data_IF_924601484221
#
_entry.id   IF_924601484221
#
_cell.length_a   1.000
_cell.length_b   1.000
_cell.length_c   1.000
_cell.angle_alpha   90.00
_cell.angle_beta   90.00
_cell.angle_gamma   90.00
#
_symmetry.space_group_name_H-M   'P 1'
#
loop_
_entity.id
_entity.type
_entity.pdbx_description
1 polymer ?
#
# COMPACT_ATOMS: atom_id res chain seq x y z
N UNK A 1 -6.75 -6.94 -17.83
CA UNK A 1 -5.65 -5.93 -17.37
C UNK A 1 -4.52 -5.64 -17.50
N UNK A 2 -3.52 -6.88 -18.30
CA UNK A 2 -2.27 -6.58 -18.64
C UNK A 2 -1.90 -5.25 -20.04
N UNK A 3 -2.88 -4.98 -20.60
CA UNK A 3 -3.48 -3.88 -21.79
C UNK A 3 -3.15 -2.60 -21.52
N UNK A 4 -3.47 -1.69 -20.10
CA UNK A 4 -3.11 -0.87 -19.80
C UNK A 4 -2.19 -0.39 -19.44
N UNK A 5 -1.85 0.72 -20.10
CA UNK A 5 -0.16 1.26 -19.81
C UNK A 5 -0.13 1.56 -18.31
N UNK A 6 1.28 1.09 -18.08
CA UNK A 6 1.63 1.09 -16.72
C UNK A 6 1.32 2.64 -15.89
N UNK A 7 1.88 3.59 -16.58
CA UNK A 7 1.73 5.15 -16.60
C UNK A 7 0.98 5.85 -15.97
N UNK A 8 -0.49 4.98 -16.87
CA UNK A 8 -1.69 5.49 -16.40
C UNK A 8 -2.55 4.83 -15.19
N UNK A 9 -1.88 3.74 -15.19
CA UNK A 9 -2.13 2.59 -13.65
C UNK A 9 -1.65 3.72 -12.58
N UNK A 10 -0.36 4.22 -12.88
CA UNK A 10 0.25 4.80 -11.29
C UNK A 10 -0.49 6.00 -10.73
N UNK A 11 -0.97 7.00 -12.01
CA UNK A 11 -2.00 7.87 -11.68
C UNK A 11 -3.04 7.41 -11.13
N UNK A 12 -3.73 6.35 -12.04
CA UNK A 12 -4.92 5.57 -11.55
C UNK A 12 -4.99 5.54 -9.67
N UNK A 13 -3.50 5.33 -9.53
CA UNK A 13 -3.29 4.78 -7.89
C UNK A 13 -2.88 5.60 -7.51
N UNK A 14 -2.76 7.05 -7.33
CA UNK A 14 -1.55 7.66 -6.91
C UNK A 14 -3.14 8.90 -6.48
N UNK A 15 -3.97 9.02 -7.55
CA UNK A 15 -5.47 10.11 -7.44
C UNK A 15 -6.15 9.24 -6.12
N UNK A 16 -6.53 8.06 -6.22
CA UNK A 16 -7.34 7.95 -4.99
C UNK A 16 -6.74 7.81 -3.85
N UNK A 17 -5.16 7.55 -3.68
CA UNK A 17 -4.68 7.34 -2.41
C UNK A 17 -4.54 8.73 -1.81
N UNK A 18 -4.66 9.64 -2.78
CA UNK A 18 -4.71 11.21 -2.17
C UNK A 18 -6.24 11.55 -1.68
N UNK A 19 -6.62 11.25 -2.63
CA UNK A 19 -8.17 11.66 -1.91
C UNK A 19 -8.80 10.98 -0.82
N UNK A 20 -8.17 9.51 -0.31
CA UNK A 20 -8.45 9.00 0.70
C UNK A 20 -7.00 9.13 2.19
N UNK A 21 -6.40 9.70 1.78
CA UNK A 21 -5.93 10.69 2.68
C UNK A 21 -6.59 11.93 3.13
N UNK A 22 -7.16 12.26 2.58
CA UNK A 22 -8.38 13.43 2.57
C UNK A 22 -9.87 13.15 3.96
N UNK A 23 -9.69 11.86 3.45
CA UNK A 23 -11.54 11.38 3.77
C UNK A 23 -11.06 10.33 5.11
N UNK A 24 -11.33 11.12 6.35
CA UNK A 24 -11.29 10.71 7.69
C UNK A 24 -12.56 9.54 7.97
N UNK A 25 -13.24 8.80 6.72
CA UNK A 25 -14.37 7.69 7.02
C UNK A 25 -13.77 6.52 7.27
N UNK A 26 -13.46 5.47 8.41
CA UNK A 26 -13.03 4.04 8.29
C UNK A 26 -14.00 3.04 6.95
N UNK A 27 -15.14 3.54 7.14
CA UNK A 27 -16.33 2.95 6.30
C UNK A 27 -15.64 2.42 4.94
N UNK A 28 -15.37 4.14 3.96
CA UNK A 28 -14.60 4.59 2.92
C UNK A 28 -13.09 3.59 2.46
N UNK A 29 -12.70 3.54 3.89
CA UNK A 29 -11.31 3.29 3.74
C UNK A 29 -11.20 1.38 3.39
N UNK A 30 -12.05 1.31 4.27
CA UNK A 30 -12.63 -0.89 4.06
C UNK A 30 -12.84 -1.03 3.09
N UNK A 31 -13.88 -0.25 2.76
CA UNK A 31 -14.95 -0.61 1.36
C UNK A 31 -13.42 -0.65 -0.02
N UNK A 32 -12.99 0.63 0.27
CA UNK A 32 -11.80 0.71 -1.38
C UNK A 32 -10.69 -0.85 -1.26
N UNK A 33 -10.36 -1.00 0.56
CA UNK A 33 -9.95 -2.32 0.77
C UNK A 33 -10.39 -3.64 0.35
N UNK A 34 -11.21 -4.01 -0.05
CA UNK A 34 -12.00 -4.87 -0.22
C UNK A 34 -12.54 -4.76 -1.63
N UNK A 35 -12.42 -3.56 -2.25
CA UNK A 35 -12.76 -3.72 -3.57
C UNK A 35 -11.36 -3.86 -4.67
N UNK A 36 -10.12 -3.62 -3.61
CA UNK A 36 -8.46 -4.48 -4.03
C UNK A 36 -8.41 -5.42 -4.19
N UNK A 37 -9.31 -6.20 -2.73
CA UNK A 37 -9.14 -7.74 -2.64
C UNK A 37 -9.96 -8.23 -3.68
N UNK A 38 -11.25 -7.74 -3.69
CA UNK A 38 -11.88 -8.77 -4.77
C UNK A 38 -11.36 -8.75 -6.22
N UNK A 39 -10.57 -7.53 -6.60
CA UNK A 39 -9.62 -6.91 -7.90
C UNK A 39 -8.58 -8.07 -7.95
N UNK A 40 -7.93 -8.42 -6.82
CA UNK A 40 -6.56 -9.28 -7.12
C UNK A 40 -7.05 -10.94 -7.15
N UNK A 41 -7.84 -11.38 -5.91
CA UNK A 41 -8.40 -12.07 -6.15
C UNK A 41 -9.15 -12.53 -7.51
N UNK A 42 -10.05 -11.89 -8.33
CA UNK A 42 -10.07 -11.86 -10.28
C UNK A 42 -9.11 -12.04 -10.82
N UNK A 43 -7.81 -11.68 -10.53
CA UNK A 43 -7.36 -11.25 -11.07
C UNK A 43 -6.68 -12.37 -11.24
N UNK A 44 -6.42 -13.78 -10.45
CA UNK A 44 -5.79 -14.75 -10.51
C UNK A 44 -4.42 -14.66 -9.41
N UNK A 45 -4.27 -13.84 -9.06
CA UNK A 45 -2.79 -13.75 -8.68
C UNK A 45 -3.23 -14.71 -7.27
N UNK A 46 -1.30 -15.18 -7.39
CA UNK A 46 -1.39 -16.29 -6.41
C UNK A 46 -1.55 -16.20 -5.03
N UNK A 47 -2.50 -16.95 -4.39
CA UNK A 47 -2.82 -16.87 -3.04
C UNK A 47 -1.93 -16.81 -2.22
N UNK A 48 -1.07 -17.49 -2.34
CA UNK A 48 -0.25 -17.47 -1.28
C UNK A 48 0.73 -16.51 -1.01
N UNK A 49 1.36 -15.64 -2.30
CA UNK A 49 2.18 -14.49 -2.54
C UNK A 49 1.38 -13.20 -1.51
N UNK A 50 -0.04 -13.62 -1.87
CA UNK A 50 -1.33 -12.29 -1.56
C UNK A 50 -1.08 -12.59 0.31
N UNK A 51 -1.98 -13.72 0.59
CA UNK A 51 -1.27 -14.01 2.07
C UNK A 51 0.13 -13.76 2.80
N UNK A 52 1.06 -14.16 1.99
CA UNK A 52 2.29 -13.18 2.62
C UNK A 52 2.66 -11.87 2.71
N UNK A 53 2.26 -11.43 1.58
CA UNK A 53 1.58 -9.88 1.83
C UNK A 53 0.57 -9.09 2.61
N UNK A 54 -0.17 -9.76 2.82
CA UNK A 54 -1.43 -9.27 3.44
C UNK A 54 -0.81 -9.35 5.28
N UNK A 55 -0.18 -10.55 5.57
CA UNK A 55 -0.07 -10.55 7.13
C UNK A 55 1.20 -9.16 7.97
N UNK A 56 2.63 -8.84 7.20
CA UNK A 56 3.04 -8.02 6.92
C UNK A 56 1.87 -6.19 7.44
N UNK A 57 1.49 -6.43 6.35
CA UNK A 57 0.04 -5.15 6.53
C UNK A 57 -0.88 -5.28 7.46
N UNK A 58 -1.15 -6.52 8.08
CA UNK A 58 -2.51 -6.44 9.22
C UNK A 58 -1.32 -6.21 10.22
N UNK A 59 -0.64 -6.49 10.74
CA UNK A 59 0.37 -5.92 11.66
C UNK A 59 0.70 -4.54 11.50
N UNK A 60 1.12 -4.47 10.90
CA UNK A 60 1.19 -2.71 10.79
C UNK A 60 -0.55 -1.91 10.83
N UNK A 61 -1.39 -2.38 10.41
CA UNK A 61 -2.79 -2.06 10.70
C UNK A 61 -2.93 -1.84 12.08
N UNK A 62 -2.69 -2.96 12.46
CA UNK A 62 -2.89 -3.05 14.03
C UNK A 62 -1.87 -2.27 14.80
N UNK A 63 -0.93 -2.09 14.59
CA UNK A 63 0.18 -1.11 15.07
C UNK A 63 -0.39 0.37 15.07
N UNK A 64 -1.16 0.97 14.20
CA UNK A 64 -1.60 1.87 13.96
C UNK A 64 -2.97 1.88 14.37
N UNK A 65 -3.57 1.26 14.58
CA UNK A 65 -4.93 1.21 15.31
C UNK A 65 -4.72 1.44 16.76
N UNK A 66 -3.65 0.55 17.17
CA UNK A 66 -2.97 0.88 18.82
C UNK A 66 -2.53 2.48 18.87
N UNK A 67 -1.69 3.08 17.93
CA UNK A 67 -1.80 4.36 17.91
C UNK A 67 -2.69 5.23 18.07
N UNK A 68 -3.69 5.33 16.92
CA UNK A 68 -4.81 5.78 16.69
C UNK A 68 -5.49 6.11 18.25
N UNK A 69 -5.75 4.58 19.05
CA UNK A 69 -6.23 4.49 20.08
C UNK A 69 -5.74 5.11 21.25
N UNK A 70 -4.26 4.94 21.78
CA UNK A 70 -3.92 5.66 22.49
C UNK A 70 -3.46 7.08 22.37
N UNK A 71 -3.01 7.58 21.28
CA UNK A 71 -2.84 9.25 21.20
C UNK A 71 -3.74 9.94 21.25
N UNK A 72 -5.50 9.51 20.93
CA UNK A 72 -6.30 10.69 20.84
C UNK A 72 -6.53 10.96 22.02
N UNK A 73 -6.30 10.58 23.09
CA UNK A 73 -5.68 11.16 24.59
C UNK A 73 -4.69 12.21 24.84
N UNK A 74 -4.83 13.12 23.70
CA UNK A 74 -4.08 14.59 23.85
C UNK A 74 -3.15 14.71 24.65
N UNK A 75 -1.69 15.21 23.87
CA UNK A 75 -0.68 15.16 24.81
C UNK A 75 -0.67 16.34 25.89
N UNK A 76 -0.96 16.10 26.92
CA UNK A 76 -1.12 16.92 28.14
C UNK A 76 -2.03 16.52 29.52
N UNK A 77 -3.09 15.58 28.91
CA UNK A 77 -3.98 15.07 30.54
C UNK A 77 -3.20 14.17 31.46
N UNK A 78 -3.40 14.24 32.41
CA UNK A 78 -2.74 12.92 33.60
C UNK A 78 -3.89 11.79 33.67
N UNK A 79 -2.70 10.94 33.95
CA UNK A 79 -3.51 9.61 34.40
C UNK A 79 -5.18 9.57 34.33
N UNK A 80 -6.18 9.85 33.94
CA UNK A 80 -7.11 9.24 33.48
C UNK A 80 -7.77 9.25 31.97
N UNK A 81 -6.17 9.17 31.47
CA UNK A 81 -6.32 8.31 29.97
C UNK A 81 -7.29 7.03 29.52
N UNK A 82 -7.07 6.03 30.99
CA UNK A 82 -8.05 4.63 30.90
C UNK A 82 -8.95 4.77 30.99
N UNK A 83 -9.95 5.95 31.56
CA UNK A 83 -11.52 6.00 31.34
C UNK A 83 -12.33 6.78 30.14
N UNK A 84 -10.70 7.52 29.16
CA UNK A 84 -11.09 8.42 28.20
C UNK A 84 -11.11 7.53 26.71
N UNK A 85 -9.72 6.11 27.43
CA UNK A 85 -9.56 5.68 26.17
C UNK A 85 -10.68 4.51 25.62
N UNK A 86 -11.59 4.46 26.59
CA UNK A 86 -13.25 4.06 26.85
C UNK A 86 -13.93 4.78 25.80
N UNK A 87 -13.69 5.88 25.60
CA UNK A 87 -14.58 6.76 24.89
C UNK A 87 -14.43 6.23 23.04
N UNK A 88 -15.74 6.26 22.40
CA UNK A 88 -16.07 5.84 21.57
C UNK A 88 -15.34 6.59 19.97
N UNK A 89 -14.63 8.08 20.74
CA UNK A 89 -13.91 8.45 19.93
C UNK A 89 -12.78 8.10 19.32
N UNK A 90 -11.81 7.59 20.75
CA UNK A 90 -10.37 6.99 20.49
C UNK A 90 -10.42 5.64 19.89
N UNK A 91 -11.23 5.03 19.67
CA UNK A 91 -12.03 3.48 18.87
C UNK A 91 -12.18 4.14 17.50
N UNK A 92 -12.89 5.22 17.55
CA UNK A 92 -13.23 5.81 16.23
C UNK A 92 -11.78 5.93 14.90
N UNK A 93 -11.16 7.33 15.92
CA UNK A 93 -9.83 7.29 15.82
C UNK A 93 -8.92 5.87 15.43
N UNK A 94 -8.54 5.37 16.24
CA UNK A 94 -8.13 4.05 15.83
C UNK A 94 -8.67 3.29 14.85
N UNK A 95 -10.02 3.36 14.55
CA UNK A 95 -10.27 2.69 13.45
C UNK A 95 -10.04 3.36 11.90
N UNK A 96 -9.82 4.93 12.02
CA UNK A 96 -9.63 5.53 10.65
C UNK A 96 -8.21 4.88 10.57
N UNK A 97 -7.03 5.66 11.15
CA UNK A 97 -5.80 4.79 11.20
C UNK A 97 -5.33 3.82 10.56
N UNK A 98 -6.09 2.60 11.41
CA UNK A 98 -6.11 1.09 10.78
C UNK A 98 -6.12 0.60 9.77
N UNK A 99 -7.85 1.33 9.49
CA UNK A 99 -8.43 1.20 8.25
C UNK A 99 -7.19 2.16 6.94
N UNK A 100 -7.30 2.84 7.28
CA UNK A 100 -5.95 3.72 5.85
C UNK A 100 -4.99 3.42 5.52
N UNK A 101 -4.37 2.34 6.17
CA UNK A 101 -2.93 1.67 6.55
C UNK A 101 -3.27 0.45 5.48
N UNK A 102 -4.96 -0.27 5.62
CA UNK A 102 -5.23 -1.29 4.91
C UNK A 102 -6.07 -0.91 3.25
N UNK A 103 -6.29 0.02 3.13
CA UNK A 103 -6.71 0.94 1.91
C UNK A 103 -5.22 1.47 1.00
N UNK A 104 -4.40 1.81 1.74
CA UNK A 104 -3.69 2.18 0.82
C UNK A 104 -2.40 0.63 0.30
N UNK A 105 -2.20 -0.17 1.43
CA UNK A 105 -1.79 -1.77 1.07
C UNK A 105 -2.17 -1.94 0.01
N UNK A 106 -3.62 -2.06 0.38
CA UNK A 106 -4.61 -2.92 -0.64
C UNK A 106 -4.41 -1.98 -2.69
N UNK A 107 -4.34 -0.81 -2.43
CA UNK A 107 -4.09 -0.14 -3.42
C UNK A 107 -2.93 -0.34 -4.02
N UNK A 108 -1.60 -0.26 -2.96
CA UNK A 108 -0.31 -0.65 -3.39
C UNK A 108 -0.19 -2.00 -3.95
N UNK A 109 -0.36 -3.07 -3.17
CA UNK A 109 -0.46 -4.82 -3.48
C UNK A 109 -1.38 -4.65 -4.80
N UNK A 110 -2.36 -4.19 -5.28
CA UNK A 110 -2.70 -4.58 -6.61
C UNK A 110 -2.18 -3.79 -7.64
N UNK A 111 -1.40 -2.59 -7.59
CA UNK A 111 -0.18 -2.23 -8.17
C UNK A 111 1.15 -2.34 -8.76
N UNK A 112 1.28 -3.46 -7.05
CA UNK A 112 2.54 -4.50 -7.39
C UNK A 112 2.44 -5.94 -7.90
N UNK A 113 1.37 -6.03 -7.84
CA UNK A 113 0.78 -7.53 -8.44
C UNK A 113 0.16 -7.79 -10.03
N UNK A 114 -0.27 -6.09 -10.30
CA UNK A 114 -0.90 -6.50 -12.00
C UNK A 114 -0.16 -5.58 -12.69
N UNK A 115 1.23 -4.89 -11.84
CA UNK A 115 2.01 -3.89 -13.31
C UNK A 115 3.38 -4.66 -13.47
N UNK A 116 3.68 -4.88 -14.65
CA UNK A 116 4.95 -5.56 -14.94
C UNK A 116 6.06 -4.50 -14.85
N UNK A 117 7.09 -4.70 -14.56
CA UNK A 117 8.28 -4.05 -13.66
C UNK A 117 9.17 -3.22 -14.58
N UNK A 118 9.03 -3.96 -16.01
CA UNK A 118 10.02 -3.52 -17.03
C UNK A 118 9.13 -2.59 -17.58
N UNK A 119 7.97 -2.93 -17.83
CA UNK A 119 6.86 -2.25 -18.79
C UNK A 119 7.11 -0.88 -18.08
N UNK A 120 6.83 -1.08 -16.23
CA UNK A 120 6.57 0.30 -15.77
C UNK A 120 8.20 1.32 -16.12
N UNK A 121 9.13 0.95 -15.50
CA UNK A 121 10.18 1.54 -16.24
C UNK A 121 10.27 2.47 -17.46
N UNK A 122 10.32 0.87 -18.46
CA UNK A 122 9.96 1.89 -19.82
C UNK A 122 8.73 2.71 -20.14
N UNK A 123 7.95 2.70 -19.39
CA UNK A 123 6.34 3.94 -19.88
C UNK A 123 6.97 4.77 -19.11
N UNK A 124 7.73 4.72 -17.78
CA UNK A 124 8.55 6.12 -17.07
C UNK A 124 8.85 6.80 -18.04
N UNK A 125 10.03 6.03 -18.72
CA UNK A 125 10.66 6.63 -19.36
C UNK A 125 10.43 7.74 -20.34
N UNK A 126 9.66 6.90 -20.84
CA UNK A 126 8.33 7.88 -22.64
C UNK A 126 7.63 8.81 -21.61
N UNK A 127 6.79 8.66 -20.83
CA UNK A 127 6.07 9.64 -20.17
C UNK A 127 6.63 10.95 -19.06
N UNK A 128 7.57 10.51 -18.20
CA UNK A 128 8.26 11.90 -17.73
C UNK A 128 9.48 12.06 -18.14
N UNK A 129 9.87 11.67 -19.54
CA UNK A 129 11.27 12.20 -20.05
C UNK A 129 12.34 11.82 -19.26
N UNK A 130 12.53 10.62 -18.39
CA UNK A 130 13.60 10.49 -17.49
C UNK A 130 14.63 10.35 -18.58
N UNK A 131 15.72 11.05 -18.28
CA UNK A 131 16.84 10.79 -18.86
C UNK A 131 17.40 9.05 -18.88
N UNK A 132 18.00 9.01 -19.92
CA UNK A 132 17.69 6.87 -20.13
C UNK A 132 18.85 6.67 -19.81
N UNK A 133 19.52 7.09 -19.08
CA UNK A 133 21.08 6.85 -18.19
C UNK A 133 20.41 6.17 -16.63
N UNK A 134 19.24 7.04 -16.21
CA UNK A 134 18.61 6.10 -15.24
C UNK A 134 17.67 4.70 -15.68
N UNK A 135 17.31 4.61 -16.36
CA UNK A 135 16.39 3.97 -17.01
C UNK A 135 17.15 2.41 -17.38
N UNK A 136 18.22 2.65 -18.00
CA UNK A 136 19.24 1.64 -18.29
C UNK A 136 19.70 1.15 -16.89
N UNK A 137 20.28 2.13 -16.39
CA UNK A 137 21.15 1.65 -15.25
C UNK A 137 19.97 0.88 -14.25
N UNK A 138 18.97 1.35 -14.12
CA UNK A 138 17.49 0.52 -13.04
C UNK A 138 17.55 -1.08 -14.21
N UNK A 139 17.31 -1.17 -15.25
CA UNK A 139 16.75 -2.16 -16.11
C UNK A 139 18.46 -2.94 -15.84
N UNK A 140 19.47 -2.99 -16.27
CA UNK A 140 20.91 -3.45 -15.90
C UNK A 140 20.85 -4.11 -14.35
N UNK A 141 20.99 -3.10 -13.44
CA UNK A 141 20.52 -3.69 -11.79
C UNK A 141 18.91 -4.44 -11.93
N UNK A 142 18.27 -4.61 -12.59
CA UNK A 142 17.27 -5.51 -12.50
C UNK A 142 17.73 -6.68 -13.22
N UNK A 143 18.39 -6.90 -14.42
CA UNK A 143 19.14 -8.22 -14.68
C UNK A 143 19.77 -8.85 -14.51
N UNK A 144 20.98 -8.47 -13.27
CA UNK A 144 22.09 -8.74 -12.72
C UNK A 144 21.38 -9.12 -11.04
N UNK A 145 20.68 -8.76 -10.75
CA UNK A 145 19.99 -9.34 -9.36
C UNK A 145 19.68 -10.56 -9.87
N UNK A 146 18.45 -11.65 -10.44
CA UNK A 146 18.86 -12.81 -10.76
C UNK A 146 20.28 -13.95 -10.45
N UNK A 147 21.13 -12.95 -11.67
CA UNK A 147 22.65 -14.03 -11.52
C UNK A 147 23.06 -13.95 -10.66
N UNK A 148 23.19 -13.11 -9.71
CA UNK A 148 24.36 -12.81 -8.62
C UNK A 148 23.32 -13.24 -7.53
N UNK A 149 21.73 -14.10 -7.20
CA UNK A 149 21.34 -14.51 -6.39
C UNK A 149 21.40 -15.86 -6.61
N UNK A 150 22.03 -16.03 -8.14
CA UNK A 150 22.06 -17.78 -8.29
C UNK A 150 23.74 -18.34 -7.89
N UNK A 151 24.76 -17.51 -7.92
CA UNK A 151 25.68 -17.06 -7.40
C UNK A 151 26.35 -17.57 -6.23
N UNK A 152 25.41 -17.10 -5.20
CA UNK A 152 25.41 -16.65 -4.07
C UNK A 152 24.93 -18.20 -3.57
N UNK A 153 23.98 -19.11 -4.34
CA UNK A 153 23.13 -19.79 -3.52
C UNK A 153 24.57 -20.94 -4.00
N UNK A 154 25.48 -21.16 -4.85
CA UNK A 154 26.35 -22.28 -5.38
C UNK A 154 27.63 -21.98 -4.07
#
# INVERSE_FOLDING_TARGET
>A
MKSLNPACKLIGLVVPTLLLAGLHHPAVNLAVFAVCLAALLLSRANVKVLAGALLPVLLVAVGMFSTGYHFHAGAGMPINAAAQALTGAAVWNGLVLGSRVLAFAGLGLLFVLTTDRILLVRSLQQQLRLPPVFAYGLLAAWGILPNMMEEYKR
#
